data_IF_317954160388
#
_entry.id   IF_317954160388
#
_cell.length_a   1.000
_cell.length_b   1.000
_cell.length_c   1.000
_cell.angle_alpha   90.00
_cell.angle_beta   90.00
_cell.angle_gamma   90.00
#
_symmetry.space_group_name_H-M   'P 1'
#
loop_
_entity.id
_entity.type
_entity.pdbx_description
1 polymer ?
#
# COMPACT_ATOMS: atom_id res chain seq x y z
N UNK A 1 -32.14 -20.00 -5.71
CA UNK A 1 -30.51 -19.75 -4.94
C UNK A 1 -29.80 -19.85 -5.68
N UNK A 2 -29.03 -19.05 -6.07
CA UNK A 2 -27.60 -18.77 -7.19
C UNK A 2 -26.57 -19.09 -6.20
N UNK A 3 -25.85 -20.62 -5.86
CA UNK A 3 -24.71 -20.89 -5.15
C UNK A 3 -23.67 -19.88 -5.78
N UNK A 4 -23.52 -18.58 -5.60
CA UNK A 4 -22.65 -17.83 -6.07
C UNK A 4 -21.25 -18.46 -5.51
N UNK A 5 -20.18 -19.55 -6.32
CA UNK A 5 -19.15 -20.01 -5.84
C UNK A 5 -18.41 -18.85 -6.13
N UNK A 6 -18.01 -17.67 -5.13
CA UNK A 6 -17.62 -16.55 -5.00
C UNK A 6 -15.99 -16.77 -5.99
N UNK A 7 -15.09 -17.81 -5.66
CA UNK A 7 -14.18 -17.97 -6.61
C UNK A 7 -13.87 -18.41 -8.06
N UNK A 8 -15.30 -18.66 -8.08
CA UNK A 8 -15.63 -19.32 -9.30
C UNK A 8 -15.74 -17.72 -10.54
N UNK A 9 -15.85 -16.71 -9.78
CA UNK A 9 -15.82 -15.08 -10.48
C UNK A 9 -14.29 -14.77 -10.84
N UNK A 10 -13.17 -15.28 -10.22
CA UNK A 10 -12.13 -14.76 -10.31
C UNK A 10 -11.47 -16.03 -11.24
N UNK A 11 -11.74 -17.07 -11.60
CA UNK A 11 -11.18 -17.96 -12.44
C UNK A 11 -11.21 -17.58 -14.10
N UNK A 12 -10.32 -17.62 -14.35
CA UNK A 12 -10.57 -17.32 -15.97
C UNK A 12 -9.71 -15.98 -16.59
N UNK A 13 -9.40 -15.16 -15.38
CA UNK A 13 -8.93 -13.40 -16.04
C UNK A 13 -7.22 -14.10 -16.75
N UNK A 14 -7.11 -12.61 -17.46
CA UNK A 14 -6.00 -12.49 -17.90
C UNK A 14 -4.69 -12.86 -17.15
N UNK A 15 -4.06 -13.26 -17.53
CA UNK A 15 -2.61 -14.04 -16.62
C UNK A 15 -2.23 -12.33 -16.13
N UNK A 16 -2.17 -11.11 -16.53
CA UNK A 16 -1.77 -10.14 -16.05
C UNK A 16 -2.48 -9.96 -14.48
N UNK A 17 -3.34 -9.85 -14.30
CA UNK A 17 -4.36 -9.94 -13.31
C UNK A 17 -3.64 -10.58 -12.14
N UNK A 18 -2.96 -11.83 -12.53
CA UNK A 18 -2.92 -13.02 -11.31
C UNK A 18 -1.66 -12.04 -11.14
N UNK A 19 -0.31 -11.53 -11.91
CA UNK A 19 0.75 -10.96 -11.71
C UNK A 19 0.35 -10.16 -11.05
N UNK A 20 -0.66 -8.68 -11.16
CA UNK A 20 -0.69 -7.76 -10.29
C UNK A 20 -1.54 -8.08 -9.09
N UNK A 21 -2.27 -8.79 -8.92
CA UNK A 21 -2.07 -9.74 -7.78
C UNK A 21 -1.21 -9.81 -6.68
N UNK A 22 -0.31 -10.72 -7.16
CA UNK A 22 0.87 -11.01 -6.37
C UNK A 22 1.89 -9.84 -5.83
N UNK A 23 1.99 -9.11 -7.05
CA UNK A 23 2.78 -7.25 -6.63
C UNK A 23 1.83 -6.55 -6.14
N UNK A 24 0.42 -7.00 -5.48
CA UNK A 24 -0.08 -6.02 -4.33
C UNK A 24 0.08 -6.39 -3.30
N UNK A 25 -0.09 -7.74 -3.24
CA UNK A 25 0.24 -8.75 -1.96
C UNK A 25 1.40 -8.14 -1.31
N UNK A 26 2.45 -8.55 -1.91
CA UNK A 26 3.76 -8.03 -1.61
C UNK A 26 4.10 -6.76 -1.16
N UNK A 27 3.83 -5.81 -2.01
CA UNK A 27 3.35 -4.37 -1.73
C UNK A 27 2.50 -4.18 -0.24
N UNK A 28 1.23 -4.89 -0.35
CA UNK A 28 0.88 -4.66 1.03
C UNK A 28 1.25 -5.11 2.26
N UNK A 29 2.42 -6.00 2.02
CA UNK A 29 2.96 -6.77 2.97
C UNK A 29 4.11 -5.37 3.77
N UNK A 30 4.60 -4.70 2.92
CA UNK A 30 5.51 -3.80 2.91
C UNK A 30 5.26 -2.54 3.89
N UNK A 31 3.48 -2.47 3.49
CA UNK A 31 2.83 -1.35 4.40
C UNK A 31 2.94 -1.58 5.87
N UNK A 32 3.16 -3.15 6.21
CA UNK A 32 3.57 -3.39 7.74
C UNK A 32 4.27 -2.89 8.50
N UNK A 33 5.84 -1.98 7.95
CA UNK A 33 6.54 -0.98 8.37
C UNK A 33 5.74 -0.09 9.08
N UNK A 34 4.60 0.67 9.15
CA UNK A 34 4.43 1.33 9.55
C UNK A 34 4.01 1.43 11.67
N UNK A 35 3.30 0.20 11.75
CA UNK A 35 3.25 0.10 13.29
C UNK A 35 4.55 -0.50 13.88
N UNK A 36 5.49 -1.28 13.09
CA UNK A 36 6.53 -1.24 13.56
C UNK A 36 7.79 0.12 13.68
N UNK A 37 7.38 1.09 13.21
CA UNK A 37 7.76 2.34 13.08
C UNK A 37 6.96 3.10 14.15
N UNK A 38 6.11 3.34 14.60
CA UNK A 38 5.40 3.14 15.33
C UNK A 38 6.07 3.08 16.88
N UNK A 39 6.19 1.32 17.47
CA UNK A 39 7.24 0.59 18.02
C UNK A 39 8.66 0.99 18.05
N UNK A 40 9.29 1.29 17.18
CA UNK A 40 10.77 1.74 16.89
C UNK A 40 10.57 3.21 17.77
N UNK A 41 9.66 4.15 17.14
CA UNK A 41 9.66 5.31 17.91
C UNK A 41 9.86 5.56 19.58
N UNK A 42 8.73 4.65 19.84
CA UNK A 42 8.24 4.81 21.43
C UNK A 42 9.35 3.95 21.77
N UNK A 43 9.54 2.46 21.46
CA UNK A 43 10.33 1.65 22.31
C UNK A 43 11.62 1.32 22.12
N UNK A 44 12.61 2.06 20.78
CA UNK A 44 13.83 2.42 20.76
C UNK A 44 14.24 3.62 21.09
N UNK A 45 13.71 4.74 20.33
CA UNK A 45 14.02 6.14 20.88
C UNK A 45 13.44 6.93 22.11
N UNK A 46 12.29 6.02 22.46
CA UNK A 46 11.77 6.66 24.06
C UNK A 46 10.98 7.83 23.45
N UNK A 47 10.15 7.87 22.39
CA UNK A 47 9.78 9.18 22.29
C UNK A 47 8.24 8.95 22.80
N UNK A 48 7.55 10.11 23.39
CA UNK A 48 6.60 9.99 23.71
C UNK A 48 5.04 9.37 22.83
N UNK A 49 4.33 8.68 23.20
CA UNK A 49 3.34 8.36 22.40
C UNK A 49 2.46 9.61 21.60
N UNK A 50 2.39 10.76 21.80
CA UNK A 50 2.00 11.59 21.44
C UNK A 50 2.91 11.91 20.48
N UNK A 51 4.27 12.82 20.41
CA UNK A 51 4.90 12.65 19.04
C UNK A 51 5.13 11.83 18.50
N UNK A 52 4.95 10.24 18.68
CA UNK A 52 4.99 9.46 17.91
C UNK A 52 3.73 8.93 16.57
N UNK A 53 2.32 9.61 17.40
CA UNK A 53 1.33 9.91 16.72
C UNK A 53 1.44 10.76 15.81
N UNK A 54 2.45 12.03 16.30
CA UNK A 54 2.40 12.97 15.25
C UNK A 54 3.39 12.83 13.82
N UNK A 55 4.23 11.96 14.11
CA UNK A 55 4.52 11.41 12.63
C UNK A 55 4.23 10.42 12.33
N UNK A 56 3.40 9.09 12.55
CA UNK A 56 2.79 8.80 11.82
C UNK A 56 1.61 9.43 10.99
N UNK A 57 0.89 10.46 11.50
CA UNK A 57 -0.20 11.91 10.80
C UNK A 57 0.49 12.10 9.69
N UNK A 58 1.72 12.90 10.26
CA UNK A 58 2.30 13.45 8.76
C UNK A 58 3.02 12.36 7.71
N UNK A 59 3.16 11.17 8.15
CA UNK A 59 3.32 10.65 7.14
C UNK A 59 1.95 9.57 6.30
N UNK A 60 0.64 9.99 6.89
CA UNK A 60 -0.52 10.02 6.08
C UNK A 60 -0.75 10.99 5.31
N UNK A 61 -0.64 12.41 5.74
CA UNK A 61 -1.10 13.63 4.88
C UNK A 61 0.37 13.59 3.81
N UNK A 62 1.53 13.26 3.81
CA UNK A 62 2.79 13.66 3.13
C UNK A 62 2.19 12.03 2.14
N UNK A 63 1.47 11.33 2.19
CA UNK A 63 0.71 10.05 1.31
C UNK A 63 -0.49 9.91 0.44
N UNK A 64 -0.89 11.32 0.66
CA UNK A 64 -1.96 12.01 0.03
C UNK A 64 -1.50 12.48 -1.11
N UNK A 65 -0.76 13.53 -1.11
CA UNK A 65 -0.48 14.04 -2.43
C UNK A 65 1.04 13.89 -3.11
N UNK A 66 1.44 12.68 -2.20
CA UNK A 66 2.35 11.66 -2.99
C UNK A 66 2.00 10.71 -4.16
N UNK A 67 0.34 9.87 -3.59
CA UNK A 67 -0.29 9.21 -4.03
C UNK A 67 -1.13 9.90 -5.75
N UNK A 68 -1.54 11.27 -5.74
CA UNK A 68 -2.08 11.70 -6.41
C UNK A 68 -1.08 12.59 -7.55
N UNK A 69 0.56 12.74 -7.35
CA UNK A 69 1.63 13.48 -7.87
C UNK A 69 1.82 11.91 -8.18
N UNK A 70 2.10 10.70 -7.94
CA UNK A 70 2.64 9.11 -8.41
C UNK A 70 2.35 8.91 -9.32
N UNK A 71 0.25 8.78 -9.10
CA UNK A 71 -0.98 8.52 -10.33
C UNK A 71 -0.39 9.33 -11.46
N UNK A 72 -0.89 10.65 -11.24
CA UNK A 72 -0.27 11.74 -12.67
C UNK A 72 1.00 11.47 -13.14
N UNK A 73 2.13 11.35 -12.34
CA UNK A 73 3.69 10.40 -13.21
C UNK A 73 3.04 9.50 -13.73
N UNK A 74 2.40 8.77 -13.62
CA UNK A 74 1.78 6.99 -14.21
C UNK A 74 1.05 7.39 -15.17
N UNK A 75 0.62 8.15 -14.98
CA UNK A 75 -0.43 8.41 -16.39
C UNK A 75 0.22 9.31 -17.65
N UNK A 76 1.24 10.00 -17.47
CA UNK A 76 1.94 10.41 -18.31
C UNK A 76 3.47 10.19 -18.76
N UNK A 77 4.21 9.37 -17.99
CA UNK A 77 5.09 8.63 -18.08
C UNK A 77 5.29 7.18 -18.73
N UNK A 78 4.01 7.16 -18.73
CA UNK A 78 3.64 5.20 -19.14
C UNK A 78 3.51 4.50 -17.13
N UNK A 79 2.52 3.70 -16.97
CA UNK A 79 2.26 2.83 -15.70
C UNK A 79 3.39 1.82 -15.44
N UNK A 80 3.93 1.00 -16.52
CA UNK A 80 4.87 0.24 -16.46
C UNK A 80 6.32 0.60 -15.37
N UNK A 81 6.76 1.85 -16.00
CA UNK A 81 7.91 2.87 -16.17
C UNK A 81 8.50 3.30 -14.14
N UNK A 82 6.45 3.65 -14.05
CA UNK A 82 6.61 4.29 -12.56
C UNK A 82 6.14 3.19 -11.43
N UNK A 83 5.48 1.77 -11.95
CA UNK A 83 5.37 0.85 -11.07
C UNK A 83 6.26 0.16 -10.63
N UNK A 84 7.31 -0.03 -11.82
CA UNK A 84 8.31 -1.06 -11.49
C UNK A 84 10.38 -0.01 -11.21
#
# INVERSE_FOLDING_TARGET
>A
MKKVTLFKTYTGLDRGVYVLFIARIVSSLGNFVFPFLTMFLTNKLHFTPARAGTYIVLTGLAFIPGSLVGGKLADHLGRKRIML
#
